data_IF_480422541374
#
_entry.id   IF_480422541374
#
_cell.length_a   1.000
_cell.length_b   1.000
_cell.length_c   1.000
_cell.angle_alpha   90.00
_cell.angle_beta   90.00
_cell.angle_gamma   90.00
#
_symmetry.space_group_name_H-M   'P 1'
#
loop_
_entity.id
_entity.type
_entity.pdbx_description
1 polymer ?
#
# COMPACT_ATOMS: atom_id res chain seq x y z
N UNK A 1 -8.15 -43.94 -46.14
CA UNK A 1 -7.20 -43.35 -45.42
C UNK A 1 -7.48 -42.01 -45.92
N UNK A 2 -7.84 -40.76 -44.80
CA UNK A 2 -8.15 -39.86 -45.67
C UNK A 2 -6.91 -38.83 -44.67
N UNK A 3 -6.33 -37.94 -45.46
CA UNK A 3 -5.47 -37.12 -44.62
C UNK A 3 -5.81 -36.09 -43.65
N UNK A 4 -5.22 -35.88 -42.59
CA UNK A 4 -5.74 -34.60 -41.89
C UNK A 4 -5.86 -32.97 -42.46
N UNK A 5 -6.18 -32.51 -42.33
CA UNK A 5 -6.66 -30.70 -42.89
C UNK A 5 -5.71 -29.94 -41.94
N UNK A 6 -4.70 -29.35 -42.47
CA UNK A 6 -3.96 -28.10 -41.69
C UNK A 6 -4.58 -27.46 -41.04
N UNK A 7 -4.81 -27.37 -39.26
CA UNK A 7 -4.98 -26.02 -38.68
C UNK A 7 -4.82 -24.80 -39.27
N UNK A 8 -4.95 -23.66 -40.05
CA UNK A 8 -4.29 -22.27 -39.68
C UNK A 8 -4.21 -22.01 -38.44
N UNK A 9 -2.89 -21.04 -39.00
CA UNK A 9 -3.37 -19.94 -37.62
C UNK A 9 -3.78 -18.99 -37.75
N UNK A 10 -4.46 -19.05 -36.19
CA UNK A 10 -5.48 -17.72 -35.74
C UNK A 10 -5.02 -16.49 -36.05
N UNK A 11 -5.57 -15.54 -36.57
CA UNK A 11 -5.69 -14.46 -36.89
C UNK A 11 -5.56 -13.38 -35.32
N UNK A 12 -4.73 -12.92 -35.13
CA UNK A 12 -4.72 -12.21 -34.00
C UNK A 12 -6.10 -11.16 -33.69
N UNK A 13 -6.63 -11.42 -32.70
CA UNK A 13 -8.04 -10.51 -32.18
C UNK A 13 -7.74 -9.46 -32.36
N UNK A 14 -7.95 -8.27 -33.20
CA UNK A 14 -7.68 -6.57 -33.08
C UNK A 14 -8.26 -6.25 -31.49
N UNK A 15 -7.34 -5.59 -30.55
CA UNK A 15 -7.68 -4.97 -29.62
C UNK A 15 -9.04 -3.53 -30.05
N UNK A 16 -10.06 -4.16 -29.39
CA UNK A 16 -10.87 -3.10 -29.41
C UNK A 16 -10.81 -1.41 -29.51
N UNK A 17 -11.08 -0.60 -30.13
CA UNK A 17 -10.49 0.86 -29.69
C UNK A 17 -11.10 1.29 -29.13
N UNK A 18 -11.43 1.22 -27.90
CA UNK A 18 -11.79 1.77 -26.17
C UNK A 18 -10.25 3.12 -26.23
N UNK A 19 -11.33 4.43 -26.72
CA UNK A 19 -10.50 5.71 -26.91
C UNK A 19 -9.44 5.20 -25.20
N UNK A 20 -8.86 6.02 -25.33
CA UNK A 20 -8.07 6.16 -24.07
C UNK A 20 -8.64 6.70 -22.92
N UNK A 21 -8.73 5.72 -21.53
CA UNK A 21 -9.30 6.41 -20.59
C UNK A 21 -8.46 8.13 -20.20
N UNK A 22 -9.16 8.48 -19.41
CA UNK A 22 -8.53 10.11 -19.51
C UNK A 22 -7.30 9.89 -18.83
N UNK A 23 -5.88 10.45 -19.66
CA UNK A 23 -4.86 10.65 -19.06
C UNK A 23 -5.18 10.80 -17.36
N UNK A 24 -4.66 10.31 -16.18
CA UNK A 24 -4.92 10.38 -15.01
C UNK A 24 -3.95 11.95 -14.70
N UNK A 25 -3.85 12.44 -14.15
CA UNK A 25 -2.65 13.61 -13.88
C UNK A 25 -1.63 12.81 -13.02
N UNK A 26 -0.34 13.16 -13.78
CA UNK A 26 0.50 11.80 -13.15
C UNK A 26 0.61 12.86 -11.72
N UNK A 27 1.57 11.74 -10.79
CA UNK A 27 1.49 12.12 -9.37
C UNK A 27 2.65 12.74 -9.37
N UNK A 28 2.49 14.02 -8.15
CA UNK A 28 3.86 14.91 -8.11
C UNK A 28 5.50 14.11 -7.91
N UNK A 29 6.30 14.57 -8.76
CA UNK A 29 7.57 14.57 -8.62
C UNK A 29 8.25 15.37 -8.11
N UNK A 30 8.95 14.83 -7.11
CA UNK A 30 10.01 15.68 -6.52
C UNK A 30 10.99 16.40 -7.54
N UNK A 31 11.79 17.39 -7.40
CA UNK A 31 12.37 17.99 -8.75
C UNK A 31 13.69 17.05 -8.85
N UNK A 32 14.12 16.56 -7.50
CA UNK A 32 15.50 15.91 -7.75
C UNK A 32 15.22 14.41 -8.28
N UNK A 33 14.30 14.11 -8.91
CA UNK A 33 13.41 13.18 -9.61
C UNK A 33 13.09 13.17 -11.13
N UNK A 34 13.11 14.03 -11.41
CA UNK A 34 13.40 14.58 -12.94
C UNK A 34 14.80 13.73 -13.91
N UNK A 35 14.45 12.58 -14.50
CA UNK A 35 15.39 12.23 -15.41
C UNK A 35 15.51 10.60 -14.94
N UNK A 36 15.30 9.23 -14.69
CA UNK A 36 15.37 8.16 -14.14
C UNK A 36 15.17 7.45 -13.03
N UNK A 37 13.69 7.10 -12.71
CA UNK A 37 12.99 6.23 -11.35
C UNK A 37 14.53 4.76 -11.63
N UNK A 38 14.70 4.30 -10.43
CA UNK A 38 14.97 3.23 -10.38
C UNK A 38 14.11 2.12 -10.55
N UNK A 39 14.29 1.28 -11.21
CA UNK A 39 13.60 -0.18 -11.31
C UNK A 39 13.79 -1.30 -10.56
N UNK A 40 13.54 -1.48 -9.43
CA UNK A 40 13.61 -2.84 -8.69
C UNK A 40 12.98 -3.72 -8.81
N UNK A 41 13.96 -5.11 -9.44
CA UNK A 41 12.85 -6.11 -9.56
C UNK A 41 13.16 -7.43 -8.72
N UNK A 42 12.01 -8.39 -8.00
CA UNK A 42 12.24 -8.96 -7.54
C UNK A 42 10.69 -10.17 -7.97
N UNK A 43 11.06 -11.64 -7.67
CA UNK A 43 10.89 -12.47 -8.00
C UNK A 43 9.93 -12.88 -7.02
N UNK A 44 8.88 -13.84 -6.77
CA UNK A 44 8.16 -14.08 -6.21
C UNK A 44 7.62 -15.69 -6.42
N UNK A 45 7.41 -16.83 -5.50
CA UNK A 45 6.35 -18.15 -5.63
C UNK A 45 5.57 -18.05 -5.32
N UNK A 46 4.22 -18.46 -5.58
CA UNK A 46 2.90 -18.82 -5.30
C UNK A 46 3.27 -20.14 -5.45
N UNK A 47 3.44 -20.52 -4.06
CA UNK A 47 3.63 -22.20 -4.49
C UNK A 47 1.99 -22.82 -4.02
N UNK A 48 1.39 -23.50 -4.98
CA UNK A 48 0.01 -24.04 -5.18
C UNK A 48 -0.01 -25.48 -5.00
N UNK A 49 -0.69 -26.10 -3.97
CA UNK A 49 -1.56 -27.28 -4.30
C UNK A 49 -2.55 -28.23 -4.51
N UNK A 50 -2.82 -28.57 -5.13
CA UNK A 50 -4.55 -29.28 -4.72
C UNK A 50 -5.07 -30.29 -3.09
N UNK A 51 -5.62 -29.84 -2.46
CA UNK A 51 -6.10 -30.35 -1.56
C UNK A 51 -7.17 -30.91 -1.35
N UNK A 52 -8.17 -31.91 -0.62
CA UNK A 52 -9.36 -32.41 -0.61
C UNK A 52 -10.65 -30.68 -0.34
N UNK A 53 -10.11 -29.99 -0.01
CA UNK A 53 -11.19 -28.75 0.16
C UNK A 53 -10.65 -27.83 -0.88
N UNK A 54 -9.82 -28.21 -2.08
CA UNK A 54 -9.70 -27.33 -2.92
C UNK A 54 -7.97 -26.87 -3.33
N UNK A 55 -7.51 -26.02 -3.92
CA UNK A 55 -6.41 -25.05 -3.96
C UNK A 55 -5.94 -24.38 -2.71
N UNK A 56 -4.85 -25.18 -2.19
CA UNK A 56 -4.07 -24.25 -1.41
C UNK A 56 -2.53 -23.25 -1.84
N UNK A 57 -2.23 -22.50 -1.14
CA UNK A 57 -1.14 -21.70 -1.52
C UNK A 57 -0.55 -21.68 -0.16
N UNK A 58 1.46 -21.73 -0.50
CA UNK A 58 1.57 -21.87 0.66
C UNK A 58 2.20 -20.44 1.10
N UNK A 59 2.35 -20.20 2.79
CA UNK A 59 2.85 -18.65 2.86
C UNK A 59 3.41 -18.82 3.87
N UNK A 60 4.35 -17.71 4.30
CA UNK A 60 4.95 -17.83 5.55
C UNK A 60 4.88 -16.81 6.31
N UNK A 61 4.87 -16.50 8.11
CA UNK A 61 4.55 -15.68 8.44
C UNK A 61 5.70 -14.76 8.80
N UNK A 62 5.97 -13.40 8.22
CA UNK A 62 7.13 -12.88 8.27
C UNK A 62 7.21 -12.57 9.68
N UNK A 63 8.78 -12.63 10.22
CA UNK A 63 9.13 -11.90 11.75
C UNK A 63 10.50 -11.52 11.48
N UNK A 64 11.24 -10.31 12.28
CA UNK A 64 12.44 -9.88 12.02
C UNK A 64 12.35 -8.93 10.97
N UNK A 65 12.27 -9.12 10.30
CA UNK A 65 12.38 -8.87 8.58
C UNK A 65 12.33 -7.22 8.79
N UNK A 66 11.89 -6.83 9.82
CA UNK A 66 12.27 -4.90 9.81
C UNK A 66 10.99 -4.58 8.82
N UNK A 67 10.10 -5.23 7.80
CA UNK A 67 9.35 -4.56 7.09
C UNK A 67 7.86 -5.56 7.04
N UNK A 68 6.96 -5.19 7.56
CA UNK A 68 5.48 -5.88 7.12
C UNK A 68 5.90 -7.20 8.25
N UNK A 69 6.48 -7.48 9.62
CA UNK A 69 6.19 -8.49 10.78
C UNK A 69 4.99 -8.75 10.84
N UNK A 70 4.73 -10.01 11.48
CA UNK A 70 3.41 -10.42 11.51
C UNK A 70 2.69 -10.43 10.51
N UNK A 71 2.82 -10.66 8.82
CA UNK A 71 2.05 -10.51 8.02
C UNK A 71 2.56 -11.74 7.21
N UNK A 72 1.54 -12.35 6.64
CA UNK A 72 1.66 -13.46 5.47
C UNK A 72 2.27 -13.14 4.59
N UNK A 73 3.04 -13.71 3.75
CA UNK A 73 3.61 -13.39 2.42
C UNK A 73 3.56 -14.70 1.60
N UNK A 74 4.01 -15.00 0.34
CA UNK A 74 4.43 -16.03 -0.69
C UNK A 74 5.41 -16.67 0.38
N UNK A 75 5.70 -17.99 -0.10
CA UNK A 75 6.41 -18.83 0.50
C UNK A 75 7.82 -18.48 0.26
N UNK A 76 7.93 -18.15 -1.20
CA UNK A 76 9.21 -17.43 -1.11
C UNK A 76 9.22 -16.21 -1.53
N UNK A 77 10.33 -15.35 -1.68
CA UNK A 77 10.37 -14.10 -2.56
C UNK A 77 11.83 -13.04 -2.30
N UNK A 78 12.45 -12.73 -3.63
CA UNK A 78 13.56 -12.00 -3.10
C UNK A 78 13.94 -11.07 -4.46
N UNK A 79 15.27 -10.30 -4.19
CA UNK A 79 15.59 -9.54 -5.89
C UNK A 79 15.86 -10.29 -6.51
N UNK A 80 15.83 -9.65 -7.70
CA UNK A 80 16.39 -9.86 -9.08
C UNK A 80 17.82 -9.53 -9.20
N UNK A 81 18.84 -9.79 -8.68
CA UNK A 81 20.16 -9.62 -8.38
C UNK A 81 21.46 -10.32 -10.04
N UNK A 82 22.33 -9.94 -9.52
CA UNK A 82 23.38 -9.70 -10.60
C UNK A 82 23.41 -10.19 -12.32
N UNK A 83 22.28 -9.34 -12.80
CA UNK A 83 21.73 -9.48 -14.31
C UNK A 83 21.06 -10.79 -14.13
N UNK A 84 20.46 -11.43 -13.62
CA UNK A 84 19.75 -12.81 -13.37
C UNK A 84 18.41 -12.78 -14.21
N UNK A 85 18.09 -13.27 -14.71
CA UNK A 85 16.68 -14.01 -15.07
C UNK A 85 15.35 -13.98 -13.88
N UNK A 86 14.19 -13.51 -13.39
CA UNK A 86 13.59 -13.59 -12.35
C UNK A 86 13.58 -15.24 -12.60
N UNK A 87 13.07 -15.95 -13.47
CA UNK A 87 12.97 -17.41 -12.54
C UNK A 87 14.13 -17.88 -11.72
N UNK A 88 15.27 -17.63 -12.44
CA UNK A 88 16.39 -18.12 -11.70
C UNK A 88 16.42 -17.81 -10.21
N UNK A 89 16.05 -16.36 -9.92
CA UNK A 89 15.88 -15.74 -8.90
C UNK A 89 14.80 -16.71 -7.84
N UNK A 90 13.40 -16.70 -8.41
CA UNK A 90 12.87 -17.34 -7.70
C UNK A 90 13.33 -18.81 -7.55
N UNK A 91 14.06 -19.72 -8.19
CA UNK A 91 14.76 -21.34 -7.92
C UNK A 91 15.50 -20.60 -6.66
N UNK A 92 16.29 -19.91 -6.67
CA UNK A 92 17.33 -19.78 -5.55
C UNK A 92 16.45 -19.32 -4.42
N UNK A 93 15.58 -18.34 -4.30
CA UNK A 93 15.39 -17.76 -3.28
C UNK A 93 13.94 -19.39 -2.56
N UNK A 94 13.52 -19.93 -3.30
CA UNK A 94 12.96 -21.20 -2.99
C UNK A 94 14.00 -22.39 -2.14
N UNK A 95 15.10 -22.08 -3.13
CA UNK A 95 15.56 -23.09 -2.16
C UNK A 95 16.39 -22.45 -0.83
N UNK A 96 16.64 -21.82 -1.05
CA UNK A 96 17.38 -20.50 0.51
C UNK A 96 16.74 -20.18 1.90
N UNK A 97 14.79 -19.92 1.54
CA UNK A 97 13.87 -19.67 2.27
C UNK A 97 13.37 -20.99 2.58
N UNK A 98 13.00 -22.26 1.69
CA UNK A 98 12.20 -23.01 2.07
C UNK A 98 12.97 -24.38 1.93
N UNK A 99 13.93 -24.86 1.20
CA UNK A 99 14.57 -26.04 1.73
C UNK A 99 14.77 -27.24 0.24
N UNK A 100 13.86 -26.07 -1.11
CA UNK A 100 13.12 -27.71 -1.81
C UNK A 100 13.15 -26.56 -3.43
N UNK A 101 13.67 -27.72 -4.09
CA UNK A 101 14.00 -27.36 -5.24
C UNK A 101 12.19 -27.18 -6.12
N UNK A 102 12.39 -26.12 -7.46
CA UNK A 102 11.22 -25.97 -8.01
C UNK A 102 11.40 -26.53 -8.80
N UNK A 103 10.53 -27.38 -9.31
CA UNK A 103 10.62 -28.93 -10.69
C UNK A 103 9.22 -27.81 -11.66
N UNK A 104 8.45 -27.05 -11.25
CA UNK A 104 7.47 -26.69 -12.11
C UNK A 104 6.88 -25.44 -11.79
N UNK A 105 7.16 -23.84 -12.95
CA UNK A 105 6.52 -22.92 -12.27
C UNK A 105 6.51 -22.16 -13.74
N UNK A 106 5.54 -21.17 -13.87
CA UNK A 106 5.09 -20.77 -14.79
C UNK A 106 4.80 -19.50 -14.72
N UNK A 107 5.00 -18.24 -15.58
CA UNK A 107 4.89 -16.70 -15.46
C UNK A 107 3.08 -16.82 -14.83
N UNK A 108 2.93 -15.96 -13.74
CA UNK A 108 1.33 -15.63 -13.52
C UNK A 108 1.19 -14.57 -13.49
N UNK A 109 1.83 -13.03 -13.24
CA UNK A 109 1.43 -11.89 -13.33
C UNK A 109 2.71 -11.09 -13.22
N UNK A 110 2.97 -10.36 -13.71
CA UNK A 110 4.21 -8.89 -13.83
C UNK A 110 3.27 -7.91 -12.66
N UNK A 111 3.88 -7.93 -11.59
CA UNK A 111 3.20 -6.77 -10.89
C UNK A 111 4.18 -5.24 -10.86
N UNK A 112 3.68 -4.32 -11.60
CA UNK A 112 4.66 -2.65 -11.17
C UNK A 112 3.56 -2.57 -10.26
N UNK A 113 4.70 -1.99 -9.19
CA UNK A 113 4.53 -0.84 -8.08
C UNK A 113 4.96 -0.02 -7.25
N UNK A 114 4.34 1.52 -7.12
CA UNK A 114 5.32 1.95 -6.50
C UNK A 114 4.61 2.90 -5.29
N UNK A 115 5.13 3.28 -4.20
CA UNK A 115 5.13 3.86 -3.16
C UNK A 115 5.08 5.25 -2.96
N UNK A 116 4.49 5.78 -1.99
CA UNK A 116 4.35 7.46 -1.86
C UNK A 116 6.19 7.60 -1.09
N UNK A 117 6.28 6.54 -0.26
CA UNK A 117 7.64 6.44 0.76
C UNK A 117 8.60 6.01 0.49
N UNK A 118 10.16 6.53 0.92
CA UNK A 118 11.00 5.87 0.30
C UNK A 118 11.78 6.93 -0.84
N UNK A 119 13.59 6.88 -1.47
CA UNK A 119 14.00 7.36 -2.76
C UNK A 119 13.04 6.83 -3.59
N UNK A 120 12.40 7.01 -4.00
CA UNK A 120 11.20 6.39 -5.14
C UNK A 120 11.49 5.65 -6.13
N UNK A 121 11.06 4.39 -5.22
CA UNK A 121 11.73 2.95 -5.95
C UNK A 121 10.55 2.28 -5.98
N UNK A 122 10.20 2.72 -7.92
CA UNK A 122 9.01 1.67 -8.37
C UNK A 122 9.95 0.04 -8.39
N UNK A 123 9.01 -0.49 -8.35
CA UNK A 123 8.99 -2.33 -8.32
C UNK A 123 8.24 -2.92 -9.92
N UNK A 124 9.15 -3.64 -10.44
CA UNK A 124 8.57 -4.89 -11.07
C UNK A 124 8.62 -6.46 -9.79
N UNK A 125 7.83 -6.88 -9.84
CA UNK A 125 7.76 -7.89 -9.02
C UNK A 125 6.87 -8.89 -9.61
N UNK A 126 8.01 -10.18 -10.26
CA UNK A 126 7.63 -11.36 -11.18
C UNK A 126 7.37 -12.64 -9.94
N UNK A 127 5.57 -12.46 -10.42
CA UNK A 127 5.08 -13.62 -9.99
C UNK A 127 4.94 -14.80 -10.73
N UNK A 128 5.18 -15.63 -10.02
CA UNK A 128 5.43 -17.39 -10.81
C UNK A 128 4.46 -18.26 -10.10
N UNK A 129 3.41 -19.29 -10.45
CA UNK A 129 2.65 -20.46 -10.31
C UNK A 129 4.17 -21.38 -9.81
N UNK A 130 3.88 -21.72 -8.78
CA UNK A 130 5.01 -23.32 -8.84
C UNK A 130 3.71 -24.05 -8.84
N UNK A 131 3.77 -25.03 -9.40
CA UNK A 131 2.42 -26.55 -9.28
C UNK A 131 3.41 -27.43 -8.66
N UNK A 132 4.92 -27.60 -8.72
CA UNK A 132 5.51 -28.83 -8.41
C UNK A 132 7.08 -28.29 -7.58
N UNK A 133 6.97 -28.63 -6.24
CA UNK A 133 8.37 -28.73 -5.49
C UNK A 133 8.83 -30.17 -5.56
N UNK A 134 10.49 -30.31 -5.71
CA UNK A 134 10.44 -31.21 -4.84
C UNK A 134 11.86 -31.40 -3.24
N UNK A 135 10.85 -32.27 -2.34
CA UNK A 135 11.43 -31.84 -1.26
C UNK A 135 9.83 -31.62 -0.24
N UNK A 136 10.36 -31.42 1.08
CA UNK A 136 9.15 -31.00 1.72
C UNK A 136 9.54 -29.18 2.54
N UNK A 137 8.84 -28.46 2.19
CA UNK A 137 9.31 -27.16 2.32
C UNK A 137 9.38 -26.90 4.12
N UNK A 138 10.05 -26.19 4.55
CA UNK A 138 10.52 -26.23 5.95
C UNK A 138 10.93 -24.53 6.05
N UNK A 139 11.40 -23.93 7.22
CA UNK A 139 11.45 -22.53 7.76
C UNK A 139 13.16 -23.14 7.52
N UNK A 140 13.70 -22.12 6.84
CA UNK A 140 14.96 -22.09 6.67
C UNK A 140 15.88 -21.14 7.42
N UNK A 141 14.83 -20.08 7.53
CA UNK A 141 15.56 -18.77 8.04
C UNK A 141 14.49 -18.18 9.16
N UNK A 142 15.04 -18.98 10.56
CA UNK A 142 13.87 -18.76 11.41
C UNK A 142 13.77 -17.73 12.34
N UNK A 143 14.87 -16.79 11.97
CA UNK A 143 14.85 -15.58 12.30
C UNK A 143 14.31 -14.74 11.26
N UNK A 144 13.71 -14.98 10.54
CA UNK A 144 12.95 -14.18 9.24
C UNK A 144 11.70 -14.38 9.52
N UNK A 145 11.15 -15.96 9.87
CA UNK A 145 9.79 -16.47 9.73
C UNK A 145 9.62 -17.50 11.04
N UNK A 146 8.45 -16.62 11.32
CA UNK A 146 7.77 -17.62 12.66
C UNK A 146 6.76 -18.58 12.29
N UNK A 147 6.45 -18.77 11.21
CA UNK A 147 5.35 -20.08 10.84
C UNK A 147 5.48 -20.21 9.31
N UNK A 148 4.99 -21.32 8.50
CA UNK A 148 4.72 -21.76 7.81
C UNK A 148 3.86 -22.98 7.75
N UNK A 149 2.83 -21.99 6.58
CA UNK A 149 1.73 -22.88 6.25
C UNK A 149 0.84 -22.60 4.67
N UNK A 150 0.02 -23.86 5.06
CA UNK A 150 -0.85 -24.23 3.87
C UNK A 150 -2.43 -23.24 4.33
N UNK A 151 -2.31 -22.30 3.33
CA UNK A 151 -3.67 -21.83 3.17
C UNK A 151 -4.31 -21.96 2.27
N UNK A 152 -6.37 -22.00 2.23
CA UNK A 152 -7.29 -22.42 1.05
C UNK A 152 -7.08 -20.79 0.17
N UNK A 153 -7.05 -20.88 -0.82
CA UNK A 153 -6.67 -19.86 -1.70
C UNK A 153 -8.51 -19.07 -1.39
N UNK A 154 -9.23 -19.39 -1.13
CA UNK A 154 -10.28 -19.02 -0.98
C UNK A 154 -10.54 -18.50 0.29
N UNK A 155 -10.05 -18.83 1.70
CA UNK A 155 -9.88 -18.66 3.00
C UNK A 155 -8.23 -18.02 3.50
N UNK A 156 -7.76 -16.95 2.34
CA UNK A 156 -6.85 -16.34 3.13
C UNK A 156 -6.92 -15.73 4.64
N UNK A 157 -5.51 -15.68 4.89
CA UNK A 157 -5.88 -15.29 6.58
C UNK A 157 -5.83 -13.50 6.58
N UNK A 158 -6.84 -12.80 7.92
CA UNK A 158 -6.58 -11.19 7.64
C UNK A 158 -5.46 -10.56 7.06
N UNK A 159 -4.19 -10.72 7.38
CA UNK A 159 -3.15 -10.25 7.73
C UNK A 159 -1.83 -10.76 6.22
N UNK A 160 -2.38 -10.21 5.02
CA UNK A 160 -1.66 -11.06 4.06
C UNK A 160 -0.92 -9.79 3.59
N UNK A 161 0.49 -9.86 3.05
CA UNK A 161 1.10 -8.96 2.30
C UNK A 161 0.34 -7.82 1.49
N UNK A 162 -0.21 -6.48 1.43
CA UNK A 162 -1.44 -5.95 0.59
C UNK A 162 -0.99 -6.30 -0.76
N UNK A 163 0.17 -6.17 -1.41
CA UNK A 163 0.61 -5.92 -2.82
C UNK A 163 0.51 -7.84 -3.60
N UNK A 164 0.81 -8.57 -2.35
CA UNK A 164 0.72 -9.79 -3.12
C UNK A 164 -0.74 -10.99 -2.56
N UNK A 165 -1.25 -10.06 -1.78
CA UNK A 165 -2.58 -10.63 -1.71
C UNK A 165 -3.75 -9.89 -3.02
N UNK A 166 -3.38 -9.27 -3.50
CA UNK A 166 -4.07 -8.57 -4.90
C UNK A 166 -3.40 -9.99 -5.79
N UNK A 167 -2.62 -10.38 -6.06
CA UNK A 167 -2.18 -11.22 -7.00
C UNK A 167 -2.67 -12.96 -6.46
N UNK A 168 -2.99 -13.07 -5.34
CA UNK A 168 -3.68 -14.42 -4.42
C UNK A 168 -5.56 -14.18 -4.79
N UNK A 169 -5.68 -12.91 -4.39
CA UNK A 169 -7.23 -12.89 -4.89
C UNK A 169 -7.53 -13.04 -6.50
N UNK A 170 -6.49 -12.44 -7.73
CA UNK A 170 -6.90 -12.64 -8.83
C UNK A 170 -6.25 -13.83 -8.86
N UNK A 171 -5.86 -15.05 -8.64
CA UNK A 171 -5.39 -16.18 -8.62
C UNK A 171 -6.71 -17.05 -8.06
N UNK A 172 -7.02 -16.50 -7.36
CA UNK A 172 -8.74 -17.18 -6.38
C UNK A 172 -9.90 -16.76 -7.24
N UNK A 173 -10.11 -15.91 -8.31
CA UNK A 173 -10.72 -15.72 -8.94
C UNK A 173 -10.90 -16.24 -10.29
N UNK A 174 -9.65 -16.53 -10.95
CA UNK A 174 -9.37 -17.47 -11.74
C UNK A 174 -9.88 -18.43 -11.56
N UNK A 175 -9.48 -19.56 -10.66
CA UNK A 175 -9.93 -20.82 -10.18
C UNK A 175 -11.45 -20.66 -10.02
N UNK A 176 -12.12 -19.89 -9.49
CA UNK A 176 -13.24 -20.07 -8.34
C UNK A 176 -14.08 -19.31 -9.84
N UNK A 177 -14.22 -18.58 -10.50
CA UNK A 177 -14.86 -17.89 -11.24
C UNK A 177 -14.45 -17.92 -12.98
N UNK A 178 -13.09 -18.54 -13.47
CA UNK A 178 -12.63 -18.37 -14.84
C UNK A 178 -11.75 -16.82 -15.22
N UNK A 179 -11.92 -15.76 -13.86
CA UNK A 179 -11.85 -14.65 -14.53
C UNK A 179 -10.20 -14.77 -14.99
N UNK A 180 -9.55 -14.65 -15.78
CA UNK A 180 -7.64 -14.96 -16.04
C UNK A 180 -7.14 -13.52 -15.38
N UNK A 181 -6.08 -14.36 -14.82
CA UNK A 181 -5.22 -12.95 -14.51
C UNK A 181 -4.55 -12.39 -15.18
N UNK A 182 -4.56 -11.44 -14.75
CA UNK A 182 -4.25 -9.71 -15.78
C UNK A 182 -2.65 -10.38 -15.87
N UNK A 183 -2.16 -10.05 -17.38
CA UNK A 183 -0.39 -10.42 -16.96
C UNK A 183 0.08 -9.42 -16.64
N UNK A 184 -0.28 -8.21 -16.65
CA UNK A 184 0.07 -7.04 -15.75
C UNK A 184 -0.75 -6.41 -14.69
N UNK A 185 -0.31 -6.16 -13.20
CA UNK A 185 -0.93 -5.37 -12.64
C UNK A 185 0.15 -4.02 -11.83
N UNK A 186 -0.57 -3.14 -11.49
CA UNK A 186 -0.31 -1.69 -11.42
C UNK A 186 -0.94 -1.96 -10.08
N UNK A 187 0.00 -1.19 -8.90
CA UNK A 187 -0.52 -1.62 -7.74
C UNK A 187 0.13 -0.09 -6.83
N UNK A 188 -0.83 0.56 -6.18
CA UNK A 188 -0.09 1.61 -5.64
C UNK A 188 -0.06 2.99 -6.32
N UNK A 189 -0.39 3.29 -7.29
CA UNK A 189 -0.38 4.24 -8.32
C UNK A 189 -1.76 5.44 -8.01
N UNK A 190 -2.75 4.59 -7.28
CA UNK A 190 -3.83 5.45 -7.60
C UNK A 190 -4.21 5.93 -6.33
N UNK A 191 -3.25 5.22 -5.54
CA UNK A 191 -3.65 6.23 -4.32
C UNK A 191 -3.26 7.44 -4.05
N UNK A 192 -3.96 8.98 -3.19
CA UNK A 192 -4.35 10.02 -3.11
C UNK A 192 -3.97 10.40 -1.62
N UNK A 193 -3.18 10.95 -1.41
CA UNK A 193 -2.45 11.41 -0.03
C UNK A 193 -3.19 13.06 -0.23
N UNK A 194 -3.85 13.06 1.06
CA UNK A 194 -4.87 14.45 1.44
C UNK A 194 -4.23 14.73 2.88
N UNK A 195 -3.59 15.88 3.65
CA UNK A 195 -3.69 16.23 5.05
C UNK A 195 -4.65 17.23 5.48
N UNK A 196 -5.33 16.10 6.35
CA UNK A 196 -6.46 16.99 6.93
C UNK A 196 -5.96 17.59 8.63
N UNK A 197 -6.28 18.95 8.89
CA UNK A 197 -5.62 19.57 10.29
C UNK A 197 -6.20 20.64 10.15
N UNK A 198 -6.72 20.80 12.15
CA UNK A 198 -6.79 22.20 12.13
C UNK A 198 -5.85 22.79 13.00
N UNK A 199 -5.26 24.12 12.40
CA UNK A 199 -4.35 24.50 13.19
C UNK A 199 -4.67 25.97 13.33
N UNK A 200 -3.55 26.40 14.56
CA UNK A 200 -3.74 27.84 15.26
C UNK A 200 -2.71 28.53 14.45
N UNK A 201 -3.93 30.24 14.48
CA UNK A 201 -2.75 31.12 13.62
C UNK A 201 -0.99 31.31 13.77
N UNK A 202 -0.65 30.23 14.68
CA UNK A 202 1.15 30.02 14.75
C UNK A 202 1.44 28.25 14.53
N UNK A 203 0.33 27.85 13.80
CA UNK A 203 0.46 26.35 13.55
C UNK A 203 0.16 25.22 14.70
N UNK A 204 0.17 25.83 15.57
CA UNK A 204 -0.40 25.04 16.96
C UNK A 204 -1.35 23.79 16.21
N UNK A 205 -0.87 22.50 16.80
CA UNK A 205 -2.09 21.26 16.64
C UNK A 205 -2.11 20.14 17.53
N UNK A 206 -1.41 20.85 18.94
CA UNK A 206 -1.59 20.12 20.06
C UNK A 206 -0.96 20.44 21.57
N UNK A 207 -2.17 20.63 22.64
CA UNK A 207 -1.34 20.98 23.87
C UNK A 207 -1.37 19.90 24.40
N UNK A 208 -1.04 20.20 25.77
CA UNK A 208 -1.06 18.72 26.74
C UNK A 208 -2.12 17.42 26.44
N UNK A 209 -1.37 16.74 24.72
CA UNK A 209 -1.87 15.50 23.94
C UNK A 209 -3.21 15.49 23.69
N UNK A 210 -3.79 17.02 23.53
CA UNK A 210 -5.18 17.39 23.04
C UNK A 210 -5.06 18.56 22.19
N UNK A 211 -6.79 18.41 21.54
CA UNK A 211 -6.59 19.84 20.71
C UNK A 211 -7.23 20.95 21.53
N UNK A 212 -6.57 21.87 21.12
CA UNK A 212 -6.60 23.69 22.27
C UNK A 212 -7.73 23.91 21.86
N UNK A 213 -8.59 23.78 21.44
CA UNK A 213 -10.01 24.17 21.22
C UNK A 213 -11.24 22.92 20.64
N UNK A 214 -12.00 23.30 21.19
CA UNK A 214 -13.13 22.50 20.79
C UNK A 214 -14.16 23.35 19.77
N UNK A 215 -14.66 22.43 18.39
CA UNK A 215 -14.65 23.29 17.11
C UNK A 215 -15.60 21.94 16.60
N UNK A 216 -17.62 22.10 17.36
CA UNK A 216 -18.11 20.82 16.21
C UNK A 216 -18.38 21.22 14.68
N UNK A 217 -17.82 22.31 14.12
CA UNK A 217 -17.77 22.57 13.02
C UNK A 217 -17.26 21.49 12.21
N UNK A 218 -15.55 22.04 12.81
CA UNK A 218 -14.47 21.34 12.35
C UNK A 218 -14.54 20.00 11.95
N UNK A 219 -15.37 19.11 13.68
CA UNK A 219 -15.33 17.72 13.20
C UNK A 219 -16.25 17.15 12.38
N UNK A 220 -17.50 17.87 11.76
CA UNK A 220 -18.11 17.54 11.27
C UNK A 220 -17.50 17.66 9.81
N UNK A 221 -16.68 18.78 9.35
CA UNK A 221 -16.18 18.86 8.18
C UNK A 221 -15.23 17.79 7.94
N UNK A 222 -14.03 17.35 8.96
CA UNK A 222 -13.29 16.36 9.48
C UNK A 222 -14.05 14.94 8.52
N UNK A 223 -15.48 14.63 9.59
CA UNK A 223 -16.08 13.34 9.18
C UNK A 223 -16.50 13.44 7.81
N UNK A 224 -17.26 14.19 7.02
CA UNK A 224 -16.96 14.34 5.59
C UNK A 224 -16.01 14.52 4.69
N UNK A 225 -15.03 15.25 4.75
CA UNK A 225 -13.98 14.97 4.28
C UNK A 225 -13.47 14.05 4.12
N UNK A 226 -12.91 13.13 5.47
CA UNK A 226 -12.12 11.33 5.63
C UNK A 226 -13.59 10.28 5.19
N UNK A 227 -14.50 10.49 4.90
CA UNK A 227 -15.59 9.50 4.85
C UNK A 227 -15.08 8.60 3.41
N UNK A 228 -15.20 7.51 3.41
CA UNK A 228 -15.03 6.24 2.97
C UNK A 228 -13.21 5.88 2.59
N UNK A 229 -13.08 6.77 3.04
CA UNK A 229 -11.07 6.26 2.70
C UNK A 229 -10.58 5.84 4.18
N UNK A 230 -9.29 6.09 3.81
CA UNK A 230 -8.35 5.52 5.09
C UNK A 230 -7.23 6.42 5.56
N UNK A 231 -7.47 6.47 7.30
CA UNK A 231 -6.85 7.35 8.04
C UNK A 231 -5.56 7.00 8.18
N UNK A 232 -4.73 7.90 8.24
CA UNK A 232 -3.09 7.48 8.45
C UNK A 232 -2.63 8.24 9.94
N UNK A 233 -2.99 7.47 10.47
CA UNK A 233 -2.18 8.20 12.08
C UNK A 233 -1.45 8.17 12.64
N UNK A 234 -0.23 8.78 13.60
CA UNK A 234 0.35 8.34 14.68
C UNK A 234 -0.08 7.79 16.15
N UNK A 235 0.10 7.20 16.74
CA UNK A 235 -0.15 6.68 18.20
C UNK A 235 -0.94 7.90 19.37
N UNK A 236 0.00 8.55 19.34
CA UNK A 236 -0.26 9.49 20.36
C UNK A 236 -2.35 10.45 19.67
N UNK A 237 -2.03 10.43 18.50
CA UNK A 237 -3.41 10.89 17.95
C UNK A 237 -4.25 10.32 17.80
N UNK A 238 -4.42 8.74 17.55
CA UNK A 238 -5.20 7.54 17.91
C UNK A 238 -5.51 7.61 19.51
N UNK A 239 -4.72 8.00 20.80
CA UNK A 239 -5.27 7.73 22.58
C UNK A 239 -5.83 8.88 22.50
N UNK A 240 -5.66 10.00 21.79
CA UNK A 240 -6.10 11.43 21.80
C UNK A 240 -8.16 11.35 21.47
N UNK A 241 -8.09 10.23 20.45
CA UNK A 241 -9.18 10.39 19.59
C UNK A 241 -10.34 9.36 20.64
N UNK A 242 -9.22 7.86 20.78
CA UNK A 242 -9.75 6.77 21.99
C UNK A 242 -10.32 5.77 20.62
N UNK A 243 -10.70 5.44 19.59
CA UNK A 243 -11.00 4.82 19.05
C UNK A 243 -11.16 5.44 17.40
N UNK A 244 -11.55 3.82 16.87
CA UNK A 244 -11.61 3.85 15.16
C UNK A 244 -12.75 4.20 15.02
N UNK A 245 -12.94 5.50 13.68
CA UNK A 245 -14.48 6.14 13.66
C UNK A 245 -14.75 5.20 12.51
N UNK A 246 -16.14 4.76 12.82
CA UNK A 246 -16.84 4.50 11.80
C UNK A 246 -17.13 4.97 10.01
N UNK A 247 -17.24 3.87 9.10
CA UNK A 247 -17.19 4.20 8.09
C UNK A 247 -16.17 4.77 7.08
N UNK A 248 -14.65 4.58 8.03
CA UNK A 248 -13.33 4.85 7.64
C UNK A 248 -12.43 3.57 8.46
N UNK A 249 -11.31 3.12 7.21
CA UNK A 249 -10.46 2.76 8.01
C UNK A 249 -9.42 3.39 8.93
N UNK A 250 -8.58 2.92 9.44
CA UNK A 250 -7.42 3.36 10.26
C UNK A 250 -6.35 2.89 10.38
N UNK A 251 -5.63 3.29 9.75
CA UNK A 251 -3.96 2.87 10.18
C UNK A 251 -3.10 3.76 11.25
N UNK A 252 -2.99 2.89 11.67
CA UNK A 252 -2.04 3.18 13.13
C UNK A 252 -0.90 3.42 13.22
N UNK A 253 0.67 4.16 12.73
CA UNK A 253 1.74 4.10 13.43
C UNK A 253 2.51 4.43 14.60
N UNK A 254 2.96 3.06 14.78
CA UNK A 254 3.80 3.11 16.24
C UNK A 254 5.10 2.31 16.20
N UNK A 255 5.84 2.53 17.28
CA UNK A 255 7.12 1.70 17.28
C UNK A 255 6.94 0.54 18.36
N UNK A 256 5.57 0.37 18.96
CA UNK A 256 5.85 -0.80 20.08
C UNK A 256 5.26 -1.58 18.82
N UNK A 257 5.38 -2.60 18.98
CA UNK A 257 5.24 -3.98 17.93
C UNK A 257 4.20 -4.70 18.77
N UNK A 258 3.91 -4.70 19.84
CA UNK A 258 2.77 -5.46 20.83
C UNK A 258 1.41 -4.74 20.78
N UNK A 259 1.72 -3.47 20.39
CA UNK A 259 0.50 -1.93 20.47
C UNK A 259 -0.82 -3.12 19.18
N UNK A 260 -2.03 -3.09 19.82
CA UNK A 260 -3.09 -3.34 19.14
C UNK A 260 -4.34 -2.55 19.29
N UNK A 261 -5.16 -2.46 18.84
CA UNK A 261 -6.70 -1.49 18.88
C UNK A 261 -7.31 -2.40 17.84
N UNK A 262 -8.79 -2.69 18.59
CA UNK A 262 -9.86 -2.62 17.81
C UNK A 262 -10.42 -1.67 16.89
N UNK A 263 -10.73 -2.23 15.87
CA UNK A 263 -10.44 -1.57 14.32
C UNK A 263 -9.60 -0.41 13.74
N UNK A 264 -8.13 -0.41 14.50
CA UNK A 264 -6.89 0.11 13.75
C UNK A 264 -6.39 -1.15 13.30
N UNK A 265 -5.70 -0.87 11.64
CA UNK A 265 -4.70 -1.46 11.52
C UNK A 265 -3.08 -1.20 11.85
N UNK A 266 -2.42 -1.72 11.98
CA UNK A 266 -0.76 -1.35 12.77
C UNK A 266 -0.14 -1.59 11.37
N UNK A 267 0.49 -0.34 12.03
CA UNK A 267 1.87 -0.36 11.02
C UNK A 267 2.86 0.11 11.85
N UNK A 268 4.60 -0.40 11.32
CA UNK A 268 5.52 0.19 12.25
C UNK A 268 6.30 1.21 11.50
N UNK A 269 5.89 1.59 10.23
CA UNK A 269 6.65 2.81 9.55
C UNK A 269 6.04 3.44 8.34
N UNK A 270 5.81 5.03 8.14
CA UNK A 270 4.98 5.40 6.73
C UNK A 270 4.72 4.59 5.95
N UNK A 271 6.11 4.17 5.46
CA UNK A 271 5.96 3.60 4.44
C UNK A 271 5.32 2.20 4.38
N UNK A 272 5.32 1.51 5.51
CA UNK A 272 4.52 0.17 5.68
C UNK A 272 2.95 0.53 6.04
N UNK A 273 2.57 1.89 6.29
CA UNK A 273 1.05 2.54 6.69
C UNK A 273 0.80 2.79 5.39
N UNK A 274 1.47 3.25 4.60
CA UNK A 274 0.98 3.74 2.78
C UNK A 274 0.49 2.54 2.20
N UNK A 275 1.78 1.32 2.43
CA UNK A 275 0.95 0.19 1.65
C UNK A 275 -0.18 -0.77 2.05
N UNK A 276 -0.46 -0.35 3.70
CA UNK A 276 -1.57 -1.20 4.30
C UNK A 276 -2.71 -0.09 3.63
N UNK A 277 -2.56 1.16 3.58
CA UNK A 277 -3.78 1.75 3.18
C UNK A 277 -4.01 1.39 1.55
N UNK A 278 -3.02 1.25 0.69
CA UNK A 278 -3.40 0.78 -0.40
C UNK A 278 -4.03 2.25 -1.24
N UNK A 279 -4.54 1.57 -2.69
CA UNK A 279 -4.82 2.48 -3.66
C UNK A 279 -6.51 3.54 -2.71
N UNK A 280 -6.81 4.50 -3.77
CA UNK A 280 -7.65 5.60 -3.03
C UNK A 280 -7.61 6.73 -2.24
N UNK A 281 -8.88 7.36 -1.65
CA UNK A 281 -8.07 8.14 -1.03
C UNK A 281 -7.47 7.65 0.48
N UNK A 282 -6.30 8.51 0.71
CA UNK A 282 -5.38 8.53 1.95
C UNK A 282 -5.91 9.39 3.00
N UNK A 283 -6.29 9.33 3.79
CA UNK A 283 -5.95 10.98 4.63
C UNK A 283 -4.95 11.19 5.83
N UNK A 284 -3.75 11.95 6.01
CA UNK A 284 -2.86 12.07 7.46
C UNK A 284 -3.93 13.12 8.08
N UNK A 285 -3.92 12.68 9.56
CA UNK A 285 -5.12 12.98 9.92
C UNK A 285 -4.05 13.12 11.59
N UNK A 286 -2.42 13.37 11.64
CA UNK A 286 -1.61 13.92 12.59
C UNK A 286 -1.20 12.76 12.99
N UNK A 287 0.11 12.67 14.04
CA UNK A 287 0.67 13.98 14.99
C UNK A 287 1.59 14.44 13.50
N UNK A 288 2.01 15.67 14.57
CA UNK A 288 3.05 16.81 13.61
C UNK A 288 4.30 16.13 13.11
N UNK A 289 4.54 14.84 13.18
CA UNK A 289 5.86 14.23 13.00
C UNK A 289 5.78 13.14 11.63
N UNK A 290 4.07 13.12 11.49
CA UNK A 290 3.28 12.24 10.39
C UNK A 290 3.36 13.51 9.40
N UNK A 291 2.53 14.81 9.76
CA UNK A 291 2.37 15.66 9.18
C UNK A 291 3.76 16.08 8.27
N UNK A 292 4.67 16.47 9.09
CA UNK A 292 6.02 16.54 8.80
C UNK A 292 6.64 15.51 7.43
N UNK A 293 6.47 13.97 7.66
CA UNK A 293 7.00 13.27 6.83
C UNK A 293 5.99 13.16 5.70
N UNK A 294 4.79 13.84 5.39
CA UNK A 294 4.11 13.89 4.51
C UNK A 294 3.85 14.56 3.59
N UNK A 295 3.72 16.02 4.41
CA UNK A 295 3.71 17.02 3.36
C UNK A 295 4.24 17.44 1.94
N UNK A 296 5.46 16.52 1.79
CA UNK A 296 6.07 16.74 0.52
C UNK A 296 5.57 15.50 -0.34
N UNK A 297 4.45 14.90 0.42
CA UNK A 297 3.83 13.40 -0.69
C UNK A 297 2.88 13.64 -1.03
N UNK A 298 1.95 14.71 -0.23
CA UNK A 298 0.90 15.22 -0.72
C UNK A 298 0.66 15.78 -1.93
N UNK A 299 -0.73 15.11 -2.26
CA UNK A 299 -1.80 16.07 -3.47
C UNK A 299 -2.29 17.37 -3.25
N UNK A 300 -3.40 17.32 -1.54
CA UNK A 300 -3.91 18.30 -1.33
C UNK A 300 -3.44 18.29 0.27
N UNK A 301 -4.06 19.59 0.53
CA UNK A 301 -4.41 19.93 2.01
C UNK A 301 -5.75 20.45 2.43
N UNK A 302 -6.77 19.89 3.49
CA UNK A 302 -7.43 20.39 4.24
C UNK A 302 -7.41 21.08 5.36
N UNK A 303 -7.16 22.42 5.87
CA UNK A 303 -6.73 22.69 6.76
C UNK A 303 -7.82 24.05 7.01
N UNK A 304 -8.08 23.72 8.32
CA UNK A 304 -8.72 24.71 9.22
C UNK A 304 -8.28 25.60 9.98
N UNK A 305 -8.10 26.72 9.65
CA UNK A 305 -6.88 27.94 10.12
C UNK A 305 -7.82 28.87 11.25
N UNK A 306 -7.07 28.33 12.59
CA UNK A 306 -8.09 29.10 13.97
C UNK A 306 -7.20 29.61 14.26
N UNK A 307 -7.98 31.27 14.60
CA UNK A 307 -7.40 32.40 15.14
C UNK A 307 -6.83 32.67 15.90
N UNK A 308 -6.84 31.82 16.83
CA UNK A 308 -5.91 31.43 18.13
C UNK A 308 -4.50 31.38 17.79
N UNK A 309 -3.19 31.47 19.01
CA UNK A 309 -2.05 30.96 19.04
C UNK A 309 -1.54 30.49 20.28
N UNK A 310 -1.93 29.24 20.58
CA UNK A 310 -1.70 28.64 21.90
C UNK A 310 0.03 28.43 21.91
N UNK A 311 0.23 28.31 23.35
CA UNK A 311 1.37 27.73 23.55
C UNK A 311 1.42 26.23 23.53
N UNK A 312 2.47 25.44 22.19
CA UNK A 312 1.73 24.36 22.06
C UNK A 312 3.27 23.40 21.65
N UNK A 313 3.27 22.27 22.23
CA UNK A 313 4.47 21.28 21.76
C UNK A 313 4.56 20.97 19.97
N UNK A 314 3.56 20.73 19.87
CA UNK A 314 3.31 20.34 18.57
C UNK A 314 2.98 21.16 17.41
N UNK A 315 3.59 20.78 16.19
CA UNK A 315 3.34 22.29 15.24
C UNK A 315 3.05 21.52 13.85
N UNK A 316 1.88 22.08 13.05
CA UNK A 316 1.86 21.39 11.72
C UNK A 316 3.06 22.46 10.67
N UNK A 317 3.67 21.52 9.84
CA UNK A 317 4.62 22.35 9.02
C UNK A 317 4.32 23.29 8.71
N UNK A 318 5.20 24.08 8.26
CA UNK A 318 5.13 25.12 7.33
C UNK A 318 4.42 24.92 5.75
N UNK A 319 3.40 26.05 5.55
CA UNK A 319 2.55 25.82 4.20
C UNK A 319 3.38 26.35 3.39
N UNK A 320 4.38 26.30 2.35
CA UNK A 320 5.26 27.00 1.62
C UNK A 320 4.54 27.14 0.45
N UNK A 321 4.05 28.94 0.38
CA UNK A 321 3.16 29.30 -0.63
C UNK A 321 4.18 29.11 -1.91
N UNK A 322 5.07 28.60 -2.09
CA UNK A 322 5.84 28.11 -3.54
C UNK A 322 5.41 26.74 -4.17
N UNK A 323 4.85 25.88 -2.82
CA UNK A 323 4.65 24.67 -3.09
C UNK A 323 3.08 24.54 -3.11
N UNK A 324 2.53 25.52 -2.15
CA UNK A 324 1.16 25.52 -2.04
C UNK A 324 0.14 26.31 -2.66
N UNK A 325 -0.87 26.13 -3.45
CA UNK A 325 -2.21 27.15 -3.47
C UNK A 325 -2.87 26.88 -2.90
N UNK A 326 -4.32 27.97 -2.65
CA UNK A 326 -5.09 28.21 -1.95
C UNK A 326 -6.04 27.81 -3.18
N UNK A 327 -7.27 26.87 -3.43
CA UNK A 327 -8.51 26.42 -4.06
C UNK A 327 -9.29 27.05 -3.96
N UNK A 328 -9.72 26.76 -2.45
CA UNK A 328 -10.81 27.16 -1.94
C UNK A 328 -10.73 27.85 -0.40
N UNK A 329 -11.60 28.68 0.13
CA UNK A 329 -11.49 29.23 1.36
C UNK A 329 -12.83 29.71 1.67
N UNK A 330 -13.36 29.37 2.62
CA UNK A 330 -14.72 29.63 3.52
C UNK A 330 -14.57 29.64 4.76
N UNK A 331 -14.79 31.12 4.90
CA UNK A 331 -14.77 32.08 6.23
C UNK A 331 -15.97 31.67 7.36
N UNK A 332 -15.59 31.66 8.45
CA UNK A 332 -16.36 31.23 9.69
C UNK A 332 -15.49 32.47 11.00
N UNK A 333 -16.89 32.59 11.93
CA UNK A 333 -16.65 33.28 12.94
C UNK A 333 -15.48 32.61 13.98
N UNK A 334 -14.05 32.91 13.48
CA UNK A 334 -13.15 32.59 14.77
C UNK A 334 -12.08 31.11 14.12
N UNK A 335 -12.83 30.78 12.93
CA UNK A 335 -11.56 30.22 11.89
C UNK A 335 -12.08 30.07 10.65
N UNK A 336 -11.63 29.38 9.87
CA UNK A 336 -11.53 29.74 8.34
C UNK A 336 -11.07 28.19 7.50
N UNK A 337 -12.35 27.10 7.05
CA UNK A 337 -11.75 26.12 6.38
C UNK A 337 -10.70 26.91 4.78
N UNK A 338 -10.00 26.24 4.43
CA UNK A 338 -9.45 26.22 3.47
C UNK A 338 -8.80 25.11 2.44
N UNK A 339 -8.85 24.89 1.57
CA UNK A 339 -8.20 23.57 0.94
C UNK A 339 -7.07 24.16 -0.38
N UNK A 340 -6.37 23.70 -0.03
CA UNK A 340 -4.89 23.73 -0.82
C UNK A 340 -4.10 22.48 -1.90
N UNK A 341 -4.58 23.08 -2.93
CA UNK A 341 -3.83 22.14 -4.31
C UNK A 341 -2.21 22.34 -4.63
N UNK A 342 -1.32 21.37 -4.61
CA UNK A 342 -0.04 21.45 -4.87
C UNK A 342 0.42 22.25 -6.36
N UNK A 343 1.17 23.28 -6.33
CA UNK A 343 1.46 24.20 -7.47
C UNK A 343 2.11 23.15 -8.48
N UNK A 344 1.65 23.29 -10.08
CA UNK A 344 1.97 22.32 -11.02
C UNK A 344 0.98 20.83 -11.11
N UNK A 345 -0.03 20.77 -10.66
CA UNK A 345 -1.11 19.76 -10.21
C UNK A 345 -2.49 20.61 -10.74
N UNK A 346 -2.48 22.07 -11.05
CA UNK A 346 -3.68 22.88 -11.16
C UNK A 346 -4.30 22.86 -12.95
#
# INVERSE_FOLDING_TARGET
>A
MSRPTPLRPGEPTPLRPGGPAPLRPGRPVHPDLRGRIPLLAAAYAVITRDAPGGREVLLQLREGTGFMDQWWACGAAGHVEDAQAPSVALAREVREELGVDVVSAHPLTTMQRGGLVGRREQRADFFFQVDAIEGEPRIVEPDKTADLRWWPLTELPDRVVPHERVVLEALAAQLTQGVPVPALIEHGFAQRLTLVAAIGANRAIGVDGGMPWHLPEDLRHFKEVTMGGVMVMGRRTWDSIGRALPGRRTVVITSDRSWSAPGAEVAHSLAEALLVAGDGEVFVVGGGEIYAQTIELASRLEITHVEVSPEAEVFFPEIDPEAWREVRRDEREGYTFVSYARVGEL
#
